data_IF_781292772249
#
_entry.id   IF_781292772249
#
_cell.length_a   1.000
_cell.length_b   1.000
_cell.length_c   1.000
_cell.angle_alpha   90.00
_cell.angle_beta   90.00
_cell.angle_gamma   90.00
#
_symmetry.space_group_name_H-M   'P 1'
#
loop_
_entity.id
_entity.type
_entity.pdbx_description
1 polymer ?
#
# COMPACT_ATOMS: atom_id res chain seq x y z
N UNK A 1 145.91 80.75 76.09
CA UNK A 1 145.00 81.10 74.90
C UNK A 1 144.45 79.92 74.23
N UNK A 2 143.28 79.08 74.56
CA UNK A 2 142.66 78.08 73.59
C UNK A 2 141.81 77.89 73.87
N UNK A 3 140.75 77.72 72.73
CA UNK A 3 139.40 77.31 72.71
C UNK A 3 138.52 75.76 72.49
N UNK A 4 137.84 75.99 73.58
CA UNK A 4 136.80 74.65 73.34
C UNK A 4 137.19 73.09 72.99
N UNK A 5 137.05 72.28 73.23
CA UNK A 5 136.67 71.22 73.07
C UNK A 5 135.70 70.51 74.15
N UNK A 6 134.40 70.14 73.60
CA UNK A 6 133.20 68.75 74.21
C UNK A 6 132.89 67.96 73.28
N UNK A 7 132.48 66.45 74.10
CA UNK A 7 132.90 65.30 73.46
C UNK A 7 131.79 65.06 72.54
N UNK A 8 131.89 64.63 71.47
CA UNK A 8 130.86 64.30 70.01
C UNK A 8 130.37 63.11 70.34
N UNK A 9 128.80 62.78 70.20
CA UNK A 9 128.23 61.80 70.27
C UNK A 9 128.36 60.66 69.87
N UNK A 10 128.11 59.49 70.67
CA UNK A 10 128.50 57.97 69.99
C UNK A 10 127.50 57.92 68.92
N UNK A 11 126.49 58.29 68.79
CA UNK A 11 125.50 57.68 67.71
C UNK A 11 126.28 58.59 66.64
N UNK A 12 126.59 59.74 66.08
CA UNK A 12 126.94 60.56 65.55
C UNK A 12 128.65 59.97 64.86
N UNK A 13 129.69 59.20 65.62
CA UNK A 13 130.51 58.57 65.43
C UNK A 13 129.76 57.42 64.60
N UNK A 14 129.08 56.54 65.41
CA UNK A 14 129.20 55.30 64.57
C UNK A 14 128.05 55.66 63.32
N UNK A 15 127.31 56.59 62.99
CA UNK A 15 127.17 57.17 61.81
C UNK A 15 127.83 57.29 61.01
N UNK A 16 128.56 57.87 61.16
CA UNK A 16 130.18 58.79 60.69
C UNK A 16 131.02 57.12 60.01
N UNK A 17 131.10 56.29 61.41
CA UNK A 17 131.55 55.32 60.63
C UNK A 17 130.92 54.33 59.72
N UNK A 18 129.57 54.05 59.81
CA UNK A 18 128.61 53.11 58.36
C UNK A 18 129.34 53.82 57.74
N UNK A 19 128.95 55.32 57.18
CA UNK A 19 128.72 56.24 56.27
C UNK A 19 130.59 55.86 55.98
N UNK A 20 131.76 56.02 56.53
CA UNK A 20 132.94 55.57 56.06
C UNK A 20 133.27 54.23 55.90
N UNK A 21 132.31 53.11 56.51
CA UNK A 21 132.70 51.61 56.14
C UNK A 21 131.96 51.62 54.48
N UNK A 22 130.45 51.75 54.35
CA UNK A 22 130.00 51.68 53.23
C UNK A 22 130.63 52.71 51.72
N UNK A 23 131.45 53.95 52.24
CA UNK A 23 131.78 54.61 51.20
C UNK A 23 133.41 53.60 50.91
N UNK A 24 134.16 52.83 51.88
CA UNK A 24 135.35 51.88 51.64
C UNK A 24 135.11 51.00 50.89
N UNK A 25 133.58 50.29 51.36
CA UNK A 25 133.16 49.21 50.24
C UNK A 25 132.65 49.17 49.02
N UNK A 26 132.52 50.78 48.74
CA UNK A 26 132.21 51.62 47.37
C UNK A 26 132.99 51.78 46.77
N UNK A 27 134.33 52.55 47.55
CA UNK A 27 135.70 52.67 46.91
C UNK A 27 136.61 51.13 46.26
N UNK A 28 135.93 50.50 47.31
CA UNK A 28 136.38 48.60 47.29
C UNK A 28 135.67 48.02 45.10
N UNK A 29 134.55 48.46 45.51
CA UNK A 29 133.76 48.44 44.15
C UNK A 29 134.52 49.51 43.13
N UNK A 30 134.21 50.62 43.36
CA UNK A 30 134.50 51.74 42.20
C UNK A 30 136.13 51.36 41.61
N UNK A 31 136.88 51.49 42.86
CA UNK A 31 138.52 51.17 42.06
C UNK A 31 138.96 49.95 41.53
N UNK A 32 138.59 48.92 42.09
CA UNK A 32 138.52 47.52 41.61
C UNK A 32 137.90 47.58 39.97
N UNK A 33 138.81 47.55 39.31
CA UNK A 33 139.00 48.10 37.41
C UNK A 33 137.80 46.46 36.55
N UNK A 34 138.23 45.24 37.26
CA UNK A 34 137.70 44.34 37.09
C UNK A 34 136.14 43.89 37.49
N UNK A 35 135.39 44.35 38.62
CA UNK A 35 134.04 44.99 39.37
C UNK A 35 133.69 45.97 38.33
N UNK A 36 134.54 46.57 38.09
CA UNK A 36 133.98 47.92 37.47
C UNK A 36 133.24 47.45 36.03
N UNK A 37 134.29 46.48 35.24
CA UNK A 37 133.53 46.06 33.64
C UNK A 37 132.70 45.28 33.63
N UNK A 38 133.14 44.34 34.56
CA UNK A 38 132.48 42.79 34.57
C UNK A 38 131.85 41.98 35.70
N UNK A 39 131.75 42.60 36.85
CA UNK A 39 130.81 43.15 38.43
C UNK A 39 129.57 42.00 38.12
N UNK A 40 129.61 40.55 38.61
CA UNK A 40 128.30 40.02 38.35
C UNK A 40 128.15 39.24 39.05
N UNK A 41 126.66 39.53 40.08
CA UNK A 41 126.35 38.29 41.38
C UNK A 41 125.86 37.07 40.59
N UNK A 42 126.74 36.48 40.91
CA UNK A 42 127.06 35.11 40.60
C UNK A 42 125.62 34.08 41.41
N UNK A 43 126.02 34.18 42.62
CA UNK A 43 124.57 33.99 43.68
C UNK A 43 123.10 34.14 42.96
N UNK A 44 122.91 35.51 43.37
CA UNK A 44 121.69 35.99 42.37
C UNK A 44 121.39 35.49 40.85
N UNK A 45 122.10 35.49 39.98
CA UNK A 45 121.47 34.64 38.77
C UNK A 45 121.37 33.34 38.97
N UNK A 46 122.62 32.53 40.02
CA UNK A 46 122.12 30.96 40.11
C UNK A 46 121.17 31.49 40.54
N UNK A 47 120.29 31.72 41.81
CA UNK A 47 118.91 31.42 42.39
C UNK A 47 117.92 31.84 40.83
N UNK A 48 117.96 32.97 40.00
CA UNK A 48 117.11 33.31 39.06
C UNK A 48 117.26 32.03 38.18
N UNK A 49 117.85 31.46 37.61
CA UNK A 49 118.20 30.26 37.01
C UNK A 49 117.43 28.83 37.25
N UNK A 50 117.71 28.80 38.87
CA UNK A 50 117.09 27.59 39.40
C UNK A 50 115.52 27.81 39.61
N UNK A 51 114.65 29.55 39.65
CA UNK A 51 113.44 30.00 39.99
C UNK A 51 112.97 29.41 38.67
N UNK A 52 113.80 30.12 37.24
CA UNK A 52 113.06 29.80 36.18
C UNK A 52 112.79 28.41 35.50
N UNK A 53 113.96 27.37 35.90
CA UNK A 53 113.53 25.80 35.95
C UNK A 53 112.69 25.33 36.33
N UNK A 54 112.54 25.78 37.94
CA UNK A 54 111.48 25.51 38.81
C UNK A 54 109.89 26.11 37.88
N UNK A 55 109.96 27.28 37.59
CA UNK A 55 108.94 27.45 37.00
C UNK A 55 108.22 27.13 36.13
N UNK A 56 109.39 26.70 34.70
CA UNK A 56 109.27 25.83 33.24
C UNK A 56 108.91 24.23 33.90
N UNK A 57 109.51 23.61 35.10
CA UNK A 57 109.05 22.25 35.71
C UNK A 57 107.56 22.26 36.03
N UNK A 58 107.18 23.15 36.52
CA UNK A 58 106.09 23.43 36.85
C UNK A 58 104.82 23.61 35.71
N UNK A 59 105.11 24.26 34.98
CA UNK A 59 104.10 24.77 33.67
C UNK A 59 104.15 23.17 32.83
N UNK A 60 105.61 22.57 32.72
CA UNK A 60 105.62 21.48 32.04
C UNK A 60 104.84 20.43 32.43
N UNK A 61 104.83 20.26 34.02
CA UNK A 61 104.18 19.19 34.83
C UNK A 61 102.50 19.83 34.36
N UNK A 62 102.01 21.32 34.61
CA UNK A 62 100.51 21.47 34.29
C UNK A 62 100.53 21.51 33.02
N UNK A 63 101.08 21.32 32.32
CA UNK A 63 100.54 21.07 30.80
C UNK A 63 101.06 19.23 30.08
N UNK A 64 101.25 19.09 30.30
CA UNK A 64 101.56 17.45 31.31
C UNK A 64 100.16 16.96 31.55
N UNK A 65 99.50 17.61 32.74
CA UNK A 65 98.22 17.01 33.53
C UNK A 65 97.08 17.41 32.30
N UNK A 66 97.10 18.29 31.79
CA UNK A 66 95.91 19.29 31.13
C UNK A 66 95.79 17.90 29.77
N UNK A 67 97.06 17.72 29.23
CA UNK A 67 97.31 16.63 28.09
C UNK A 67 96.87 15.22 28.13
N UNK A 68 97.03 15.08 29.86
CA UNK A 68 96.21 13.87 30.03
C UNK A 68 94.68 14.05 30.13
N UNK A 69 94.14 14.94 30.80
CA UNK A 69 92.89 15.24 30.83
C UNK A 69 92.25 15.30 29.40
N UNK A 70 92.77 15.64 28.86
CA UNK A 70 92.03 16.06 27.12
C UNK A 70 92.05 14.54 26.84
N UNK A 71 93.20 13.33 26.96
CA UNK A 71 92.98 11.82 26.32
C UNK A 71 91.75 11.49 26.86
N UNK A 72 91.83 11.56 28.29
CA UNK A 72 90.78 11.24 29.17
C UNK A 72 89.09 11.21 28.33
N UNK A 73 89.15 12.31 28.15
CA UNK A 73 88.02 13.28 28.08
C UNK A 73 87.29 12.79 26.25
N UNK A 74 88.87 12.88 25.26
CA UNK A 74 88.52 12.44 23.80
C UNK A 74 88.03 10.86 24.00
N UNK A 75 88.30 9.89 25.27
CA UNK A 75 88.42 8.92 25.24
C UNK A 75 86.66 8.33 25.86
N UNK A 76 86.42 9.30 26.57
CA UNK A 76 85.07 9.39 27.00
C UNK A 76 84.34 9.83 26.44
N UNK A 77 84.38 10.89 25.12
CA UNK A 77 83.21 11.02 24.32
C UNK A 77 83.17 9.93 23.31
N UNK A 78 84.39 9.30 22.59
CA UNK A 78 84.31 8.79 21.59
C UNK A 78 83.28 7.34 22.28
N UNK A 79 83.66 6.63 23.59
CA UNK A 79 82.72 6.05 23.91
C UNK A 79 81.02 5.96 24.36
N UNK A 80 81.29 7.47 24.81
CA UNK A 80 79.40 8.01 24.83
C UNK A 80 79.01 7.76 23.21
N UNK A 81 79.69 8.59 22.30
CA UNK A 81 79.39 8.12 21.07
C UNK A 81 78.73 6.88 20.02
N UNK A 82 79.96 6.14 20.74
CA UNK A 82 79.67 5.12 20.13
C UNK A 82 78.41 4.30 21.18
N UNK A 83 78.15 4.56 21.85
CA UNK A 83 76.93 3.94 23.16
C UNK A 83 75.36 4.62 22.26
N UNK A 84 75.59 5.84 22.31
CA UNK A 84 74.53 6.58 21.26
C UNK A 84 74.44 6.06 20.35
N UNK A 85 75.49 5.66 19.09
CA UNK A 85 74.79 5.33 18.15
C UNK A 85 74.64 3.43 18.09
N UNK A 86 75.04 3.04 18.74
CA UNK A 86 74.37 1.59 19.07
C UNK A 86 73.13 1.45 19.81
N UNK A 87 72.96 2.13 20.83
CA UNK A 87 71.41 3.21 20.86
C UNK A 87 70.00 3.74 19.98
N UNK A 88 70.53 4.37 19.05
CA UNK A 88 69.98 4.89 17.83
C UNK A 88 69.86 3.54 16.89
N UNK A 89 70.89 2.98 16.64
CA UNK A 89 70.37 1.87 15.66
C UNK A 89 69.46 0.63 16.13
N UNK A 90 69.59 0.49 17.80
CA UNK A 90 68.28 -0.71 18.20
C UNK A 90 67.25 -0.01 17.92
N UNK A 91 67.16 1.69 18.66
CA UNK A 91 65.53 1.66 18.38
C UNK A 91 65.28 1.84 17.16
N UNK A 92 65.80 2.57 16.06
CA UNK A 92 65.33 2.64 14.70
C UNK A 92 65.10 0.69 14.47
N UNK A 93 65.91 0.04 15.04
CA UNK A 93 65.48 -1.42 14.35
C UNK A 93 64.19 -1.83 14.91
N UNK A 94 64.21 -1.55 16.41
CA UNK A 94 63.03 -1.47 17.54
C UNK A 94 61.80 -1.03 16.46
N UNK A 95 62.02 0.25 15.78
CA UNK A 95 60.75 0.85 15.38
C UNK A 95 60.59 0.22 13.94
N UNK A 96 61.31 -0.21 13.01
CA UNK A 96 61.59 -0.55 12.43
C UNK A 96 60.23 -2.12 12.11
N UNK A 97 60.56 -3.12 12.91
CA UNK A 97 60.15 -4.12 13.56
C UNK A 97 58.81 -3.91 13.46
N UNK A 98 58.17 -2.97 14.83
CA UNK A 98 57.25 -2.24 15.25
C UNK A 98 56.39 -2.06 14.03
N UNK A 99 56.92 -1.16 12.85
CA UNK A 99 56.28 -0.66 12.04
C UNK A 99 55.63 -1.50 10.86
N UNK A 100 56.52 -2.38 10.42
CA UNK A 100 56.42 -3.88 10.08
C UNK A 100 55.19 -4.98 10.23
N UNK A 101 55.10 -5.28 11.85
CA UNK A 101 54.26 -5.71 12.47
C UNK A 101 52.89 -5.30 11.93
N UNK A 102 52.64 -3.77 12.33
CA UNK A 102 51.79 -3.45 12.09
C UNK A 102 51.44 -3.26 10.98
N UNK A 103 52.12 -2.95 9.85
CA UNK A 103 51.52 -3.10 8.95
C UNK A 103 51.26 -3.97 8.05
N UNK A 104 51.69 -5.38 8.02
CA UNK A 104 50.92 -7.11 8.08
C UNK A 104 49.57 -6.86 8.71
N UNK A 105 49.29 -6.33 9.89
CA UNK A 105 48.13 -6.60 10.80
C UNK A 105 46.93 -5.91 10.00
N UNK A 106 47.83 -4.20 9.51
CA UNK A 106 46.63 -3.72 8.71
C UNK A 106 46.28 -4.56 7.03
N UNK A 107 47.05 -4.78 6.80
CA UNK A 107 47.76 -5.57 5.30
C UNK A 107 45.56 -6.68 5.65
N UNK A 108 46.12 -7.69 6.90
CA UNK A 108 45.10 -8.34 7.01
C UNK A 108 43.98 -8.35 7.08
N UNK A 109 43.74 -7.24 8.06
CA UNK A 109 42.19 -6.97 8.72
C UNK A 109 41.94 -5.56 7.40
N UNK A 110 42.20 -5.44 6.44
CA UNK A 110 41.57 -4.81 4.94
C UNK A 110 41.17 -5.89 4.19
N UNK A 111 42.22 -6.92 3.62
CA UNK A 111 41.47 -8.13 3.20
C UNK A 111 40.84 -8.57 4.11
N UNK A 112 40.38 -8.88 5.35
CA UNK A 112 38.80 -9.33 5.45
C UNK A 112 38.07 -8.48 5.49
N UNK A 113 38.22 -7.28 5.40
CA UNK A 113 37.13 -5.90 5.85
C UNK A 113 36.38 -6.42 4.38
N UNK A 114 36.99 -6.20 2.89
CA UNK A 114 36.89 -6.67 1.49
C UNK A 114 36.18 -7.85 1.47
N UNK A 115 36.73 -9.30 2.25
CA UNK A 115 36.34 -10.22 2.36
C UNK A 115 34.77 -10.21 2.94
N UNK A 116 34.24 -9.69 3.82
CA UNK A 116 33.19 -9.79 4.46
C UNK A 116 31.92 -8.23 3.66
N UNK A 117 32.46 -7.55 3.11
CA UNK A 117 31.81 -6.78 2.53
C UNK A 117 31.69 -7.58 0.92
N UNK A 118 32.29 -7.67 0.40
CA UNK A 118 31.56 -9.16 -0.75
C UNK A 118 30.72 -9.75 -0.37
N UNK A 119 30.67 -10.71 0.81
CA UNK A 119 29.89 -11.71 1.41
C UNK A 119 28.59 -10.54 1.39
N UNK A 120 28.31 -9.54 1.91
CA UNK A 120 27.07 -8.90 2.31
C UNK A 120 26.48 -8.10 1.26
N UNK A 121 27.50 -8.30 -0.27
CA UNK A 121 27.05 -7.97 -1.38
C UNK A 121 26.17 -8.97 -2.12
N UNK A 122 26.78 -10.54 -1.87
CA UNK A 122 26.23 -11.86 -2.37
C UNK A 122 24.55 -11.66 -1.56
N UNK A 123 25.02 -11.98 -0.50
CA UNK A 123 23.41 -11.94 0.39
C UNK A 123 22.24 -11.01 -0.25
N UNK A 124 22.59 -9.78 0.16
CA UNK A 124 22.09 -8.84 -0.51
C UNK A 124 21.60 -8.89 -1.79
N UNK A 125 22.05 -9.05 -3.12
CA UNK A 125 21.73 -9.72 -4.13
C UNK A 125 20.72 -11.11 -3.88
N UNK A 126 20.86 -11.94 -3.28
CA UNK A 126 19.86 -13.34 -2.90
C UNK A 126 18.51 -12.61 -2.79
N UNK A 127 18.65 -11.67 -1.36
CA UNK A 127 17.13 -11.25 -0.58
C UNK A 127 16.79 -10.78 -1.76
N UNK A 128 17.22 -9.83 -2.36
CA UNK A 128 16.59 -8.57 -3.71
C UNK A 128 15.96 -10.07 -4.98
N UNK A 129 16.63 -10.82 -4.68
CA UNK A 129 16.12 -12.08 -6.13
C UNK A 129 14.80 -13.06 -5.30
N UNK A 130 14.86 -13.17 -4.01
CA UNK A 130 14.07 -13.96 -2.53
C UNK A 130 13.07 -12.93 -3.04
N UNK A 131 12.92 -11.40 -2.61
CA UNK A 131 11.89 -10.82 -2.75
C UNK A 131 11.26 -10.09 -4.08
N UNK A 132 11.95 -10.38 -5.28
CA UNK A 132 11.57 -10.32 -6.43
C UNK A 132 10.45 -11.39 -7.15
N UNK A 133 10.80 -13.06 -6.46
CA UNK A 133 10.33 -14.01 -6.62
C UNK A 133 9.42 -14.07 -5.94
N UNK A 134 9.25 -13.62 -4.95
CA UNK A 134 7.69 -13.47 -3.64
C UNK A 134 6.63 -12.57 -4.19
N UNK A 135 7.26 -11.37 -4.72
CA UNK A 135 6.32 -10.27 -5.30
C UNK A 135 5.34 -11.28 -6.67
N UNK A 136 6.60 -11.88 -7.36
CA UNK A 136 6.04 -12.34 -8.85
C UNK A 136 4.86 -13.54 -8.23
N UNK A 137 5.31 -13.79 -7.14
CA UNK A 137 4.35 -15.39 -6.45
C UNK A 137 2.55 -14.42 -6.27
N UNK A 138 3.28 -13.82 -5.29
CA UNK A 138 2.08 -12.96 -4.55
C UNK A 138 1.04 -12.25 -6.00
N UNK A 139 1.64 -12.06 -7.42
CA UNK A 139 1.29 -11.52 -8.31
C UNK A 139 0.35 -12.23 -8.83
N UNK A 140 1.05 -13.27 -9.15
CA UNK A 140 0.28 -15.10 -9.97
C UNK A 140 -0.64 -15.79 -8.81
N UNK A 141 -0.66 -15.39 -8.02
CA UNK A 141 -1.71 -15.93 -6.75
C UNK A 141 -3.02 -14.79 -6.53
N UNK A 142 -2.55 -13.55 -6.67
CA UNK A 142 -3.53 -12.39 -6.68
C UNK A 142 -4.30 -12.78 -8.26
N UNK A 143 -3.49 -12.82 -9.33
CA UNK A 143 -4.27 -13.16 -10.19
C UNK A 143 -5.58 -14.31 -10.71
N UNK A 144 -4.55 -15.39 -9.98
CA UNK A 144 -5.51 -16.24 -9.57
C UNK A 144 -7.05 -16.27 -8.46
N UNK A 145 -6.51 -15.86 -7.89
CA UNK A 145 -7.67 -15.26 -6.82
C UNK A 145 -8.62 -14.50 -7.36
N UNK A 146 -8.85 -13.18 -8.42
CA UNK A 146 -9.11 -12.51 -8.80
C UNK A 146 -9.79 -13.00 -10.33
N UNK A 147 -9.33 -14.47 -11.16
CA UNK A 147 -9.67 -15.46 -12.44
C UNK A 147 -10.70 -16.41 -11.48
N UNK A 148 -10.70 -17.01 -10.14
CA UNK A 148 -11.56 -17.72 -9.08
C UNK A 148 -12.79 -16.53 -9.13
N UNK A 149 -12.60 -15.74 -8.52
CA UNK A 149 -13.42 -14.99 -8.01
C UNK A 149 -14.58 -14.56 -9.42
N UNK A 150 -14.35 -14.32 -10.66
CA UNK A 150 -14.79 -13.50 -11.52
C UNK A 150 -15.43 -15.26 -12.12
N UNK A 151 -14.94 -15.86 -12.55
CA UNK A 151 -15.52 -16.99 -12.75
C UNK A 151 -15.87 -18.12 -11.48
N UNK A 152 -16.09 -17.13 -10.47
CA UNK A 152 -16.89 -18.02 -9.44
C UNK A 152 -18.14 -17.76 -10.15
N UNK A 153 -19.13 -18.56 -8.54
CA UNK A 153 -20.71 -18.60 -9.01
C UNK A 153 -21.53 -17.87 -8.63
N UNK A 154 -20.78 -16.69 -7.70
CA UNK A 154 -21.41 -15.67 -6.95
C UNK A 154 -21.24 -14.34 -8.13
N UNK A 155 -20.43 -14.32 -8.72
CA UNK A 155 -19.94 -13.11 -9.93
C UNK A 155 -20.53 -13.31 -10.88
N UNK A 156 -20.45 -14.68 -11.61
CA UNK A 156 -21.08 -15.27 -13.18
C UNK A 156 -22.66 -15.16 -12.95
N UNK A 157 -23.45 -14.97 -11.72
CA UNK A 157 -24.56 -15.73 -11.20
C UNK A 157 -25.15 -16.96 -11.66
N UNK A 158 -24.04 -17.69 -11.84
CA UNK A 158 -24.68 -19.25 -12.37
C UNK A 158 -26.05 -19.55 -11.74
N UNK A 159 -26.98 -19.62 -13.03
CA UNK A 159 -28.26 -19.96 -13.06
C UNK A 159 -27.96 -21.57 -12.00
N UNK A 160 -27.24 -22.98 -12.38
CA UNK A 160 -27.23 -23.75 -11.92
C UNK A 160 -27.34 -24.26 -10.65
N UNK A 161 -26.69 -23.17 -9.81
CA UNK A 161 -26.47 -23.10 -8.13
C UNK A 161 -28.37 -23.32 -7.38
N UNK A 162 -29.11 -22.67 -8.51
CA UNK A 162 -30.72 -22.95 -7.81
C UNK A 162 -31.14 -25.16 -7.75
N UNK A 163 -29.88 -25.25 -8.73
CA UNK A 163 -30.82 -26.81 -8.93
C UNK A 163 -30.26 -27.52 -7.38
N UNK A 164 -31.53 -28.47 -7.23
CA UNK A 164 -31.71 -29.08 -5.75
C UNK A 164 -30.75 -30.82 -5.93
N UNK A 165 -30.06 -30.92 -5.30
CA UNK A 165 -29.85 -32.09 -4.78
C UNK A 165 -30.72 -32.84 -4.64
N UNK A 166 -32.06 -32.70 -4.12
CA UNK A 166 -33.17 -33.49 -3.66
C UNK A 166 -34.19 -34.09 -5.48
N UNK A 167 -33.60 -33.65 -6.59
CA UNK A 167 -34.03 -33.80 -7.61
C UNK A 167 -34.50 -32.57 -8.52
N UNK A 168 -34.32 -33.01 -9.86
CA UNK A 168 -34.81 -32.07 -11.02
C UNK A 168 -35.69 -31.06 -10.81
N UNK A 169 -36.73 -31.30 -9.61
CA UNK A 169 -38.14 -30.52 -10.11
C UNK A 169 -38.36 -29.70 -8.99
N UNK A 170 -37.15 -29.80 -7.82
CA UNK A 170 -37.11 -28.50 -7.00
C UNK A 170 -35.89 -27.93 -7.18
N UNK A 171 -36.05 -26.45 -7.18
CA UNK A 171 -35.09 -25.39 -7.00
C UNK A 171 -34.86 -25.16 -5.30
N UNK A 172 -33.40 -24.56 -5.11
CA UNK A 172 -33.42 -24.08 -3.75
C UNK A 172 -33.80 -22.79 -3.69
N UNK A 173 -34.62 -22.41 -3.12
CA UNK A 173 -35.44 -21.51 -3.18
C UNK A 173 -34.66 -19.65 -2.76
N UNK A 174 -33.62 -20.19 -1.97
CA UNK A 174 -32.39 -19.10 -1.57
C UNK A 174 -31.26 -18.20 -2.83
N UNK A 175 -31.50 -19.39 -3.36
CA UNK A 175 -30.51 -19.27 -5.03
C UNK A 175 -31.10 -19.09 -5.90
N UNK A 176 -32.61 -19.12 -5.80
CA UNK A 176 -33.55 -18.91 -7.19
C UNK A 176 -33.30 -17.53 -7.90
N UNK A 177 -33.11 -17.44 -9.02
CA UNK A 177 -32.75 -16.49 -10.35
C UNK A 177 -33.46 -16.03 -10.99
N UNK A 178 -34.91 -16.89 -11.24
CA UNK A 178 -36.19 -17.01 -12.01
C UNK A 178 -35.89 -18.10 -13.25
N UNK A 179 -36.45 -17.82 -14.26
CA UNK A 179 -36.90 -19.22 -15.69
C UNK A 179 -35.66 -19.01 -16.43
N UNK A 180 -35.47 -19.98 -17.11
CA UNK A 180 -34.61 -20.51 -17.65
C UNK A 180 -35.08 -19.85 -19.20
N UNK A 181 -34.83 -19.25 -20.26
CA UNK A 181 -35.12 -18.75 -21.45
C UNK A 181 -35.81 -19.77 -21.95
N UNK A 182 -35.02 -21.16 -21.75
CA UNK A 182 -36.09 -21.85 -22.88
C UNK A 182 -37.54 -22.37 -22.03
N UNK A 183 -37.15 -22.36 -20.71
CA UNK A 183 -39.15 -22.31 -19.98
C UNK A 183 -39.66 -21.17 -20.50
N UNK A 184 -38.90 -19.92 -20.41
CA UNK A 184 -40.15 -18.55 -20.94
C UNK A 184 -40.27 -19.00 -22.10
N UNK A 185 -39.68 -19.46 -22.93
CA UNK A 185 -40.19 -20.16 -24.60
C UNK A 185 -41.37 -20.67 -24.32
N UNK A 186 -41.25 -21.69 -24.11
CA UNK A 186 -42.08 -22.50 -23.69
C UNK A 186 -43.50 -22.02 -23.29
N UNK A 187 -43.47 -21.00 -22.15
CA UNK A 187 -44.96 -20.47 -21.63
C UNK A 187 -45.47 -19.56 -22.74
N UNK A 188 -44.37 -18.65 -23.52
CA UNK A 188 -44.97 -17.69 -24.58
C UNK A 188 -45.95 -18.63 -25.67
N UNK A 189 -45.16 -19.75 -26.19
CA UNK A 189 -45.92 -20.78 -27.11
C UNK A 189 -46.97 -21.29 -26.95
N UNK A 190 -47.28 -21.25 -25.28
CA UNK A 190 -48.39 -22.42 -24.81
C UNK A 190 -49.61 -21.11 -24.79
N UNK A 191 -48.90 -19.85 -24.47
CA UNK A 191 -49.90 -18.46 -24.66
C UNK A 191 -50.27 -18.65 -25.64
N UNK A 192 -49.55 -18.73 -27.00
CA UNK A 192 -49.99 -18.20 -28.37
C UNK A 192 -50.96 -19.11 -28.76
N UNK A 193 -50.79 -20.79 -28.26
CA UNK A 193 -52.06 -21.45 -28.86
C UNK A 193 -53.10 -21.36 -28.16
N UNK A 194 -53.18 -20.64 -26.59
CA UNK A 194 -53.97 -20.28 -25.82
C UNK A 194 -55.09 -19.38 -26.76
N UNK A 195 -54.35 -18.49 -27.15
CA UNK A 195 -54.80 -16.90 -28.00
C UNK A 195 -55.35 -17.69 -28.87
N UNK A 196 -54.82 -18.52 -29.85
CA UNK A 196 -55.51 -19.31 -30.92
C UNK A 196 -56.54 -19.87 -30.75
N UNK A 197 -56.71 -20.74 -29.77
CA UNK A 197 -58.13 -21.51 -29.18
C UNK A 197 -59.12 -20.84 -28.68
N UNK A 198 -59.24 -19.06 -27.98
CA UNK A 198 -59.71 -18.73 -27.57
C UNK A 198 -60.14 -18.14 -28.64
N UNK A 199 -59.55 -17.81 -29.87
CA UNK A 199 -60.18 -17.38 -30.89
C UNK A 199 -61.32 -17.92 -31.73
N UNK A 200 -60.64 -19.33 -31.64
CA UNK A 200 -61.73 -20.48 -32.29
C UNK A 200 -63.05 -20.85 -31.38
N UNK A 201 -62.70 -20.35 -29.74
CA UNK A 201 -64.13 -20.71 -29.43
C UNK A 201 -65.29 -19.15 -29.89
N UNK A 202 -64.34 -18.04 -29.89
CA UNK A 202 -65.23 -17.27 -29.84
C UNK A 202 -66.09 -16.98 -31.31
N UNK A 203 -64.97 -17.78 -32.04
CA UNK A 203 -65.46 -17.91 -33.57
C UNK A 203 -66.97 -19.07 -34.01
N UNK A 204 -66.56 -20.30 -33.06
CA UNK A 204 -67.95 -21.17 -33.08
C UNK A 204 -69.31 -20.42 -32.25
N UNK A 205 -68.66 -19.71 -31.07
CA UNK A 205 -69.67 -19.32 -30.12
C UNK A 205 -70.63 -17.81 -31.07
N UNK A 206 -70.35 -17.26 -31.77
CA UNK A 206 -70.75 -16.52 -32.66
C UNK A 206 -71.17 -17.24 -33.83
N UNK A 207 -70.80 -18.33 -34.33
CA UNK A 207 -71.52 -19.37 -35.14
C UNK A 207 -72.81 -19.68 -34.71
N UNK A 208 -72.43 -20.31 -33.34
CA UNK A 208 -73.75 -20.97 -32.74
C UNK A 208 -74.82 -19.37 -32.58
N UNK A 209 -74.61 -18.44 -31.84
CA UNK A 209 -75.64 -17.40 -31.89
C UNK A 209 -75.84 -16.99 -32.99
N UNK A 210 -75.44 -16.97 -34.27
CA UNK A 210 -75.96 -16.42 -35.66
C UNK A 210 -77.40 -17.60 -35.79
N UNK A 211 -76.96 -19.25 -35.42
CA UNK A 211 -77.75 -20.28 -35.90
C UNK A 211 -78.87 -20.17 -34.92
N UNK A 212 -78.53 -19.50 -33.74
CA UNK A 212 -79.68 -19.36 -32.95
C UNK A 212 -81.10 -18.11 -33.51
N UNK A 213 -80.28 -16.91 -33.62
CA UNK A 213 -81.05 -15.51 -33.99
C UNK A 213 -81.71 -16.13 -35.40
N UNK A 214 -81.38 -16.97 -36.18
CA UNK A 214 -81.74 -17.51 -37.81
C UNK A 214 -83.28 -18.23 -37.23
N UNK A 215 -82.59 -19.32 -36.46
CA UNK A 215 -83.92 -20.27 -35.25
C UNK A 215 -84.80 -19.13 -35.29
N UNK A 216 -84.63 -18.16 -34.33
CA UNK A 216 -85.48 -17.51 -33.78
C UNK A 216 -86.43 -16.26 -34.57
N UNK A 217 -85.85 -16.24 -35.58
CA UNK A 217 -86.75 -15.02 -37.01
C UNK A 217 -87.29 -16.00 -37.41
N UNK A 218 -87.10 -17.18 -37.70
CA UNK A 218 -87.94 -18.56 -39.16
C UNK A 218 -89.04 -18.83 -37.46
N UNK A 219 -88.79 -18.84 -36.45
CA UNK A 219 -90.10 -19.53 -35.29
C UNK A 219 -90.56 -18.36 -35.10
N UNK A 220 -90.27 -17.12 -35.27
CA UNK A 220 -91.00 -15.96 -35.09
C UNK A 220 -92.19 -15.51 -36.20
N UNK A 221 -91.40 -15.82 -37.77
CA UNK A 221 -92.20 -15.68 -38.98
C UNK A 221 -93.12 -17.01 -39.15
N UNK A 222 -92.95 -18.36 -38.60
CA UNK A 222 -93.99 -19.26 -38.31
C UNK A 222 -94.84 -18.93 -37.43
N UNK A 223 -94.74 -18.63 -36.39
CA UNK A 223 -95.80 -18.13 -35.39
C UNK A 223 -97.03 -17.18 -35.90
N UNK A 224 -96.43 -15.81 -37.10
CA UNK A 224 -96.86 -14.80 -37.27
C UNK A 224 -97.99 -15.55 -38.34
N UNK A 225 -97.55 -16.49 -39.02
CA UNK A 225 -98.18 -17.19 -40.11
C UNK A 225 -99.32 -17.97 -39.66
N UNK A 226 -99.07 -18.82 -38.57
CA UNK A 226 -99.87 -19.56 -38.44
C UNK A 226 -100.89 -18.74 -37.04
N UNK A 227 -100.75 -17.59 -36.65
CA UNK A 227 -101.59 -16.77 -35.86
C UNK A 227 -102.26 -16.00 -36.85
N UNK A 228 -101.41 -15.77 -38.39
CA UNK A 228 -102.62 -14.99 -39.37
C UNK A 228 -103.90 -16.06 -40.10
N UNK A 229 -103.43 -17.26 -39.76
CA UNK A 229 -104.24 -18.38 -40.30
C UNK A 229 -105.55 -18.91 -39.46
N UNK A 230 -105.22 -18.94 -38.07
CA UNK A 230 -106.06 -18.71 -37.25
C UNK A 230 -107.48 -17.95 -37.09
N UNK A 231 -106.48 -16.67 -37.74
CA UNK A 231 -107.63 -15.59 -37.48
C UNK A 231 -108.48 -15.98 -39.02
N UNK A 232 -107.96 -16.23 -39.64
CA UNK A 232 -108.81 -16.13 -41.17
C UNK A 232 -109.92 -17.48 -40.73
N UNK A 233 -109.82 -18.44 -40.07
CA UNK A 233 -110.23 -19.32 -39.89
C UNK A 233 -111.45 -19.29 -38.57
N UNK A 234 -111.06 -18.43 -37.47
CA UNK A 234 -111.92 -17.81 -36.95
C UNK A 234 -113.21 -16.79 -37.83
N UNK A 235 -112.45 -15.67 -38.87
CA UNK A 235 -113.70 -14.63 -38.98
C UNK A 235 -114.00 -15.34 -39.82
N UNK A 236 -114.10 -17.15 -41.43
CA UNK A 236 -114.52 -17.66 -41.52
C UNK A 236 -115.94 -18.46 -40.62
N UNK A 237 -115.21 -18.68 -39.91
CA UNK A 237 -116.43 -19.03 -38.67
C UNK A 237 -117.73 -18.12 -38.14
N UNK A 238 -117.20 -17.13 -37.79
CA UNK A 238 -118.10 -16.20 -37.30
C UNK A 238 -118.66 -15.60 -38.35
N UNK A 239 -118.53 -15.28 -39.71
CA UNK A 239 -119.40 -15.57 -40.68
C UNK A 239 -119.86 -16.13 -41.24
N UNK A 240 -119.55 -17.66 -40.92
CA UNK A 240 -120.67 -18.78 -40.95
C UNK A 240 -122.07 -19.19 -40.27
N UNK A 241 -121.32 -18.34 -38.61
CA UNK A 241 -122.76 -18.31 -36.96
C UNK A 241 -123.42 -17.08 -37.92
N UNK A 242 -122.67 -16.04 -38.36
CA UNK A 242 -123.57 -14.62 -38.88
C UNK A 242 -124.94 -15.19 -40.07
N UNK A 243 -124.41 -15.99 -41.00
CA UNK A 243 -124.91 -16.54 -41.91
C UNK A 243 -126.30 -17.46 -41.43
N UNK A 244 -125.80 -18.59 -40.21
CA UNK A 244 -126.89 -19.49 -39.94
C UNK A 244 -127.79 -18.70 -38.53
N UNK A 245 -127.56 -17.55 -38.17
CA UNK A 245 -128.14 -17.08 -37.38
C UNK A 245 -129.05 -16.06 -38.09
N UNK A 246 -128.59 -15.19 -39.40
CA UNK A 246 -129.88 -14.89 -40.11
C UNK A 246 -130.53 -15.49 -40.89
N UNK A 247 -130.28 -16.78 -41.50
CA UNK A 247 -131.46 -18.23 -41.60
C UNK A 247 -132.32 -18.44 -40.63
N UNK A 248 -132.11 -18.93 -39.06
CA UNK A 248 -132.73 -19.29 -38.26
C UNK A 248 -133.83 -17.97 -37.76
N UNK A 249 -133.65 -16.76 -37.98
CA UNK A 249 -134.19 -15.45 -37.72
C UNK A 249 -135.46 -15.50 -38.52
N UNK A 250 -134.89 -15.87 -40.01
CA UNK A 250 -135.77 -15.66 -41.08
C UNK A 250 -137.02 -16.95 -40.93
N UNK A 251 -136.40 -18.10 -40.60
CA UNK A 251 -137.22 -19.50 -40.63
C UNK A 251 -138.36 -19.21 -39.03
N UNK A 252 -137.30 -18.30 -37.67
CA UNK A 252 -138.17 -17.98 -36.92
C UNK A 252 -139.60 -16.93 -37.35
N UNK A 253 -139.08 -16.00 -38.02
CA UNK A 253 -140.05 -14.76 -38.96
C UNK A 253 -141.25 -15.53 -39.46
N UNK A 254 -140.92 -15.93 -40.29
CA UNK A 254 -141.29 -17.07 -41.30
C UNK A 254 -142.83 -18.04 -40.55
N UNK A 255 -142.68 -18.52 -39.46
CA UNK A 255 -143.08 -19.73 -38.72
C UNK A 255 -144.00 -18.80 -37.84
N UNK A 256 -143.56 -17.83 -37.38
CA UNK A 256 -144.41 -17.24 -36.85
C UNK A 256 -145.27 -16.34 -37.54
N UNK A 257 -145.24 -15.69 -38.59
CA UNK A 257 -146.13 -15.30 -39.70
C UNK A 257 -147.15 -16.57 -40.61
N UNK A 258 -147.06 -18.04 -40.42
CA UNK A 258 -147.41 -19.23 -40.37
C UNK A 258 -148.34 -19.48 -39.48
N UNK A 259 -148.10 -19.24 -38.00
CA UNK A 259 -149.17 -19.29 -37.41
C UNK A 259 -149.41 -18.08 -37.21
N UNK A 260 -149.22 -17.09 -37.46
CA UNK A 260 -150.96 -15.83 -37.14
C UNK A 260 -151.71 -16.25 -38.13
N UNK A 261 -151.60 -16.16 -39.49
CA UNK A 261 -152.00 -16.80 -40.46
C UNK A 261 -153.22 -17.93 -40.85
N UNK A 262 -152.22 -19.17 -40.78
CA UNK A 262 -153.18 -20.54 -40.73
C UNK A 262 -153.33 -21.04 -39.51
N UNK A 263 -152.54 -20.94 -38.41
CA UNK A 263 -153.32 -21.47 -37.26
C UNK A 263 -154.44 -20.67 -35.96
N UNK A 264 -153.75 -19.64 -36.09
CA UNK A 264 -154.21 -18.52 -35.22
C UNK A 264 -155.65 -17.67 -35.41
N UNK A 265 -156.05 -18.31 -36.61
CA UNK A 265 -157.15 -17.60 -37.91
C UNK A 265 -158.31 -18.70 -37.34
N UNK A 266 -159.48 -18.33 -36.69
CA UNK A 266 -160.40 -19.16 -36.05
C UNK A 266 -161.91 -19.25 -36.91
N UNK A 267 -161.66 -19.59 -38.21
CA UNK A 267 -162.92 -19.68 -38.67
C UNK A 267 -163.78 -20.44 -38.83
N UNK A 268 -165.05 -20.13 -38.22
CA UNK A 268 -166.13 -21.47 -38.12
C UNK A 268 -165.96 -22.45 -38.87
N UNK A 269 -166.31 -23.96 -38.43
CA UNK A 269 -166.42 -24.21 -39.08
C UNK A 269 -168.02 -24.92 -40.07
N UNK A 270 -168.08 -25.29 -41.34
CA UNK A 270 -169.16 -25.55 -41.51
C UNK A 270 -170.71 -25.77 -40.89
N UNK A 271 -169.55 -26.98 -39.77
CA UNK A 271 -170.77 -27.74 -39.11
C UNK A 271 -171.39 -26.66 -37.81
N UNK A 272 -170.77 -25.52 -37.65
CA UNK A 272 -170.95 -24.42 -36.55
C UNK A 272 -173.03 -23.59 -37.25
N UNK A 273 -172.37 -24.07 -38.06
CA UNK A 273 -173.42 -22.84 -39.23
C UNK A 273 -174.89 -23.70 -39.37
N UNK A 274 -174.51 -25.18 -39.31
CA UNK A 274 -175.26 -26.18 -39.16
C UNK A 274 -176.26 -26.29 -38.21
N UNK A 275 -176.10 -25.98 -36.77
CA UNK A 275 -176.53 -26.08 -35.78
C UNK A 275 -177.80 -25.01 -35.61
N UNK A 276 -178.08 -23.93 -36.21
CA UNK A 276 -178.86 -22.89 -35.89
C UNK A 276 -179.99 -23.07 -36.98
N UNK A 277 -181.37 -23.36 -36.47
CA UNK A 277 -182.61 -23.75 -37.29
C UNK A 277 -182.79 -24.59 -37.51
N UNK A 278 -182.57 -25.81 -36.89
CA UNK A 278 -182.18 -27.37 -37.21
C UNK A 278 -183.74 -27.87 -36.59
N UNK A 279 -184.48 -27.33 -35.76
CA UNK A 279 -185.84 -27.98 -35.41
C UNK A 279 -186.93 -26.39 -35.44
N UNK A 280 -187.83 -27.00 -36.45
CA UNK A 280 -189.20 -26.40 -36.50
C UNK A 280 -189.70 -26.00 -35.16
N UNK A 281 -189.81 -26.07 -33.89
CA UNK A 281 -190.06 -25.17 -33.05
C UNK A 281 -190.83 -23.83 -32.71
#
# INVERSE_FOLDING_TARGET
MYKLDLPIDIKEKAAIERRRRAEKERQGRIFNAKQRQIGVDKEALGQQVQDRNWMQDLEEKRAAAFAKDSIRNDTIAQLLERRQQFDERENIRALNEFLQQHAKLTFLTSTLIDSIQRYRRLIFRENQERRALKKRQEEYDNFAEMANLVSGDLLSENPDQAISQFGPHRVVPDRWKGMNAEQLRRIREEQQKQLEEKKRRDEEEQQRQNEWDQRRIAEAKAGMIAERQIERERRAQELNLYNDNQRLSNEQRNLKAYLDRVVYTNQPTAAYFTQFNSSSR
#
